data_IF_400550552648
#
_entry.id   IF_400550552648
#
_cell.length_a   1.000
_cell.length_b   1.000
_cell.length_c   1.000
_cell.angle_alpha   90.00
_cell.angle_beta   90.00
_cell.angle_gamma   90.00
#
_symmetry.space_group_name_H-M   'P 1'
#
loop_
_entity.id
_entity.type
_entity.pdbx_description
1 polymer ?
#
# COMPACT_ATOMS: atom_id res chain seq x y z
N UNK A 1 3.00 24.14 15.96
CA UNK A 1 2.63 22.91 14.77
C UNK A 1 2.80 22.00 15.62
N UNK A 2 2.10 20.79 15.56
CA UNK A 2 2.60 19.40 16.14
C UNK A 2 2.98 18.48 15.04
N UNK A 3 4.59 18.32 14.85
CA UNK A 3 4.99 17.52 13.77
C UNK A 3 4.82 15.81 13.91
N UNK A 4 4.16 15.20 15.38
CA UNK A 4 4.35 13.84 15.14
C UNK A 4 2.61 13.69 16.00
N UNK A 5 2.29 12.66 15.55
CA UNK A 5 0.80 12.39 15.88
C UNK A 5 1.19 10.60 15.89
N UNK A 6 0.87 10.49 17.68
CA UNK A 6 0.82 9.22 18.50
C UNK A 6 -0.68 8.56 18.18
N UNK A 7 -1.08 7.70 18.14
CA UNK A 7 -2.17 6.34 17.95
C UNK A 7 -1.81 5.35 19.62
N UNK A 8 -2.79 5.88 20.24
CA UNK A 8 -2.23 5.09 21.90
C UNK A 8 -1.39 5.51 22.57
N UNK A 9 -1.10 6.38 22.13
CA UNK A 9 0.58 7.09 22.94
C UNK A 9 0.42 9.07 23.20
N UNK A 10 0.42 9.43 24.45
CA UNK A 10 0.64 10.40 24.17
C UNK A 10 2.14 11.45 23.82
N UNK A 11 3.25 10.12 24.04
CA UNK A 11 4.41 10.91 23.97
C UNK A 11 5.02 9.80 22.49
N UNK A 12 4.75 10.17 21.66
CA UNK A 12 4.87 9.80 19.95
C UNK A 12 6.85 10.04 20.21
N UNK A 13 7.19 8.66 19.63
CA UNK A 13 8.63 9.24 18.86
C UNK A 13 9.27 8.84 17.88
N UNK A 14 8.30 8.90 16.95
CA UNK A 14 8.12 9.08 15.84
C UNK A 14 7.31 10.07 14.82
N UNK A 15 7.41 10.40 14.33
CA UNK A 15 6.24 11.59 13.06
C UNK A 15 5.05 10.51 13.01
N UNK A 16 4.56 9.34 13.00
CA UNK A 16 3.53 8.53 13.41
C UNK A 16 3.93 7.30 14.74
N UNK A 17 3.72 7.34 15.57
CA UNK A 17 3.64 6.27 16.64
C UNK A 17 2.02 5.62 16.90
N UNK A 18 2.44 4.01 16.34
CA UNK A 18 1.26 3.39 16.89
C UNK A 18 1.64 2.17 17.80
N UNK A 19 1.08 3.14 19.30
CA UNK A 19 1.48 1.74 20.13
C UNK A 19 0.47 1.01 20.34
N UNK A 20 0.74 -0.30 20.70
CA UNK A 20 -0.21 -1.89 20.67
C UNK A 20 -1.32 -1.22 21.91
N UNK A 21 -2.18 -1.99 22.04
CA UNK A 21 -3.20 -1.98 23.34
C UNK A 21 -3.60 -3.36 23.34
N UNK A 22 -2.95 -3.41 24.64
CA UNK A 22 -2.40 -4.78 25.23
C UNK A 22 -3.87 -5.38 25.73
N UNK A 23 -4.94 -5.01 25.66
CA UNK A 23 -6.07 -5.92 25.99
C UNK A 23 -6.28 -6.80 24.95
N UNK A 24 -6.80 -8.31 25.37
CA UNK A 24 -6.88 -9.41 24.89
C UNK A 24 -8.12 -9.27 24.05
N UNK A 25 -9.09 -8.08 23.79
CA UNK A 25 -10.32 -7.75 22.90
C UNK A 25 -10.10 -6.69 21.60
N UNK A 26 -8.99 -6.21 21.63
CA UNK A 26 -8.49 -5.19 21.23
C UNK A 26 -7.47 -5.65 19.82
N UNK A 27 -7.90 -5.27 18.57
CA UNK A 27 -7.21 -5.72 17.56
C UNK A 27 -6.17 -4.45 17.15
N UNK A 28 -4.59 -4.29 17.30
CA UNK A 28 -3.54 -3.96 17.17
C UNK A 28 -3.61 -3.97 15.56
N UNK A 29 -2.89 -3.18 14.96
CA UNK A 29 -2.77 -2.76 13.60
C UNK A 29 -2.83 -1.86 13.09
N UNK A 30 -2.09 -1.63 11.77
CA UNK A 30 -2.39 -0.95 10.37
C UNK A 30 -2.83 -1.60 8.87
N UNK A 31 -4.06 -0.73 8.52
CA UNK A 31 -4.84 -1.00 7.76
C UNK A 31 -4.59 -0.27 6.71
N UNK A 32 -4.10 -0.72 5.76
CA UNK A 32 -3.44 0.34 4.06
C UNK A 32 -4.81 -0.04 3.72
N UNK A 33 -4.85 0.99 2.41
CA UNK A 33 -5.96 0.97 2.09
C UNK A 33 -5.98 -0.34 0.87
N UNK A 34 -7.13 -0.48 0.62
CA UNK A 34 -7.50 -2.42 -0.43
C UNK A 34 -8.43 -1.94 -1.23
N UNK A 35 -7.54 -2.15 -2.68
CA UNK A 35 -8.04 -2.06 -3.71
C UNK A 35 -8.17 -3.54 -4.22
N UNK A 36 -8.90 -3.61 -5.38
CA UNK A 36 -9.12 -4.91 -6.36
C UNK A 36 -7.85 -4.64 -7.62
N UNK A 37 -7.74 -5.32 -8.24
CA UNK A 37 -6.63 -5.03 -9.31
C UNK A 37 -7.93 -4.09 -10.38
N UNK A 38 -8.54 -4.15 -10.48
CA UNK A 38 -9.86 -3.55 -11.46
C UNK A 38 -9.86 -2.10 -11.00
N UNK A 39 -10.53 -1.89 -9.38
CA UNK A 39 -10.16 -0.74 -9.27
C UNK A 39 -9.20 0.03 -9.32
N UNK A 40 -7.60 -0.64 -8.75
CA UNK A 40 -6.71 0.03 -9.34
C UNK A 40 -6.56 0.36 -11.01
N UNK A 41 -6.95 -0.40 -12.05
CA UNK A 41 -6.66 -0.12 -12.89
C UNK A 41 -7.52 0.91 -13.21
N UNK A 42 -8.41 0.78 -12.75
CA UNK A 42 -10.19 2.52 -12.66
C UNK A 42 -9.22 3.90 -12.23
N UNK A 43 -8.27 3.44 -11.83
CA UNK A 43 -7.48 4.98 -11.19
C UNK A 43 -6.69 5.04 -12.54
N UNK A 44 -6.35 4.45 -13.82
CA UNK A 44 -5.42 4.76 -14.38
C UNK A 44 -3.80 4.93 -14.25
N UNK A 45 -2.64 5.65 -14.82
CA UNK A 45 -1.69 5.33 -14.87
C UNK A 45 -1.14 7.06 -14.50
N UNK A 46 -1.85 7.97 -14.05
CA UNK A 46 -1.35 9.34 -14.26
C UNK A 46 -1.56 9.74 -12.46
N UNK A 47 -2.16 9.10 -11.59
CA UNK A 47 -2.77 9.60 -10.43
C UNK A 47 -1.14 9.05 -9.29
N UNK A 48 -0.82 7.89 -9.95
CA UNK A 48 0.60 7.56 -8.65
C UNK A 48 1.77 8.59 -10.18
N UNK A 49 2.68 8.79 -9.14
CA UNK A 49 3.99 9.28 -9.27
C UNK A 49 4.94 10.02 -8.71
N UNK A 50 6.01 10.54 -8.60
CA UNK A 50 6.95 11.15 -7.47
C UNK A 50 6.62 11.30 -6.77
N UNK A 51 5.42 12.07 -6.27
CA UNK A 51 5.24 12.16 -4.87
C UNK A 51 4.30 11.32 -3.93
N UNK A 52 4.19 10.35 -4.63
CA UNK A 52 3.88 8.74 -3.93
C UNK A 52 4.51 7.70 -3.85
N UNK A 53 5.61 8.48 -4.61
CA UNK A 53 6.96 6.84 -3.85
C UNK A 53 6.80 6.58 -2.42
N UNK A 54 6.86 5.10 -2.76
CA UNK A 54 6.80 4.61 -1.17
C UNK A 54 5.08 4.57 -0.56
N UNK A 55 4.33 4.75 -1.26
CA UNK A 55 2.94 4.45 -1.26
C UNK A 55 2.64 2.98 -0.94
N UNK A 56 1.82 2.56 0.07
CA UNK A 56 1.24 1.45 0.49
C UNK A 56 0.30 0.93 0.06
N UNK A 57 -0.29 0.10 -0.83
CA UNK A 57 -1.63 -0.56 -0.82
C UNK A 57 -1.70 -2.24 -0.78
N UNK A 58 -2.67 -2.51 -0.51
CA UNK A 58 -3.15 -3.73 0.03
C UNK A 58 -4.20 -4.01 -1.62
N UNK A 59 -3.62 -5.37 -2.57
CA UNK A 59 -4.44 -5.79 -3.49
C UNK A 59 -5.08 -6.96 -2.67
N UNK A 60 -6.75 -7.10 -2.52
CA UNK A 60 -7.21 -8.08 -2.00
C UNK A 60 -7.39 -9.05 -3.20
N UNK A 61 -7.76 -8.97 -4.70
CA UNK A 61 -7.83 -10.11 -5.61
C UNK A 61 -7.84 -9.43 -6.98
N UNK A 62 -6.86 -10.01 -7.67
CA UNK A 62 -6.84 -10.01 -9.27
C UNK A 62 -7.59 -10.29 -10.35
N UNK A 63 -8.51 -11.58 -9.59
CA UNK A 63 -9.41 -12.78 -10.10
C UNK A 63 -10.82 -11.73 -11.12
N UNK A 64 -10.99 -10.53 -10.09
CA UNK A 64 -12.33 -9.70 -10.98
C UNK A 64 -12.15 -8.48 -11.93
N UNK A 65 -11.15 -8.99 -12.75
CA UNK A 65 -11.01 -8.01 -13.78
C UNK A 65 -9.18 -7.21 -13.74
N UNK A 66 -9.24 -5.96 -14.45
CA UNK A 66 -8.12 -5.08 -14.78
C UNK A 66 -7.16 -5.25 -15.78
N UNK A 67 -5.45 -4.69 -15.19
CA UNK A 67 -4.72 -5.55 -16.39
C UNK A 67 -3.39 -5.04 -15.50
N UNK A 68 -2.53 -5.89 -16.24
CA UNK A 68 -1.07 -5.71 -15.97
C UNK A 68 -0.07 -4.77 -16.92
N UNK A 69 -0.79 -3.78 -17.20
CA UNK A 69 -0.06 -2.81 -17.95
C UNK A 69 0.77 -1.68 -17.03
N UNK A 70 2.01 -1.21 -17.53
CA UNK A 70 2.68 -0.14 -17.18
C UNK A 70 2.87 0.00 -15.56
N UNK A 71 2.39 1.05 -14.51
CA UNK A 71 2.32 1.03 -13.34
C UNK A 71 2.14 -0.64 -12.88
N UNK A 72 1.38 -1.25 -13.42
CA UNK A 72 0.30 -2.55 -12.41
C UNK A 72 1.31 -4.04 -13.08
N UNK A 73 2.36 -3.83 -14.08
CA UNK A 73 3.07 -5.45 -14.71
C UNK A 73 3.24 -6.11 -13.70
N UNK A 74 3.78 -5.50 -12.30
CA UNK A 74 4.32 -6.64 -11.31
C UNK A 74 3.06 -7.55 -10.16
N UNK A 75 2.01 -6.78 -10.72
CA UNK A 75 0.79 -7.34 -9.88
C UNK A 75 0.06 -8.54 -10.22
N UNK A 76 1.01 -9.50 -9.73
CA UNK A 76 0.53 -11.01 -10.06
C UNK A 76 -0.60 -12.03 -9.32
N UNK A 77 -0.73 -11.76 -8.16
CA UNK A 77 -1.33 -11.56 -6.91
C UNK A 77 -1.93 -10.43 -5.77
N UNK A 78 -2.50 -11.48 -5.19
CA UNK A 78 -3.26 -10.59 -3.88
C UNK A 78 -2.00 -10.47 -3.19
N UNK A 79 -1.44 -9.17 -2.15
CA UNK A 79 -0.55 -9.00 -1.83
C UNK A 79 -0.44 -7.77 -0.89
N UNK A 80 0.35 -7.01 -0.62
CA UNK A 80 0.71 -5.83 -0.24
C UNK A 80 1.44 -5.44 -1.00
N UNK A 81 1.73 -4.03 -1.42
CA UNK A 81 2.33 -3.59 -2.66
C UNK A 81 3.00 -1.86 -2.24
N UNK A 82 4.39 -1.81 -2.72
CA UNK A 82 4.94 -0.52 -2.52
C UNK A 82 4.39 0.35 -3.89
N UNK A 83 4.36 1.34 -4.07
CA UNK A 83 4.59 2.28 -5.37
C UNK A 83 5.81 2.65 -5.91
N UNK A 84 6.92 2.19 -6.37
CA UNK A 84 7.91 2.58 -6.50
C UNK A 84 8.01 3.55 -7.86
N UNK A 85 8.59 4.65 -7.97
CA UNK A 85 7.97 5.68 -8.66
C UNK A 85 9.43 5.81 -9.82
N UNK A 86 10.42 5.07 -9.45
CA UNK A 86 11.43 5.43 -10.69
C UNK A 86 11.86 3.85 -11.00
N UNK A 87 11.27 3.15 -10.30
CA UNK A 87 10.90 1.82 -11.50
C UNK A 87 11.01 1.67 -13.23
N UNK A 88 11.77 1.14 -13.33
CA UNK A 88 11.93 0.81 -15.48
C UNK A 88 12.16 2.36 -16.18
N UNK A 89 13.05 2.66 -16.23
CA UNK A 89 13.45 3.96 -16.82
C UNK A 89 12.60 4.93 -16.27
N UNK A 90 12.24 5.43 -14.49
CA UNK A 90 11.46 6.45 -14.03
C UNK A 90 10.10 6.62 -14.44
N UNK A 91 9.65 5.35 -14.87
CA UNK A 91 8.32 4.79 -15.29
C UNK A 91 7.71 3.90 -13.57
N UNK A 92 6.50 4.65 -12.70
CA UNK A 92 6.66 3.88 -11.60
C UNK A 92 5.92 2.65 -12.07
N UNK A 93 5.98 1.37 -10.61
CA UNK A 93 5.17 0.10 -10.93
C UNK A 93 5.22 -0.20 -9.55
N UNK A 94 3.85 -0.86 -9.22
CA UNK A 94 3.61 -1.20 -8.17
C UNK A 94 4.70 -2.66 -7.80
N UNK A 95 5.73 -2.21 -6.54
CA UNK A 95 6.15 -3.59 -5.88
C UNK A 95 5.86 -4.60 -4.88
N UNK A 96 5.81 -5.65 -5.13
CA UNK A 96 5.29 -6.70 -4.59
C UNK A 96 6.36 -6.51 -2.87
N UNK A 97 5.71 -6.15 -1.77
CA UNK A 97 6.66 -6.49 -0.45
C UNK A 97 6.20 -7.39 -0.08
N UNK A 98 5.26 -7.64 -0.25
CA UNK A 98 4.49 -9.47 0.45
C UNK A 98 3.43 -9.55 -0.11
N UNK A 99 3.91 -10.53 -0.99
CA UNK A 99 2.39 -11.13 -1.97
C UNK A 99 2.39 -12.67 -1.59
N UNK A 100 1.05 -13.48 -1.98
CA UNK A 100 0.82 -15.08 -2.08
C UNK A 100 1.15 -15.56 -3.36
N UNK A 101 2.10 -16.74 -3.09
CA UNK A 101 2.12 -17.52 -4.32
C UNK A 101 1.11 -17.52 -5.44
N UNK A 102 1.16 -16.89 -6.56
CA UNK A 102 0.27 -17.04 -7.74
C UNK A 102 -0.70 -18.21 -8.13
N UNK A 103 -1.93 -18.04 -7.68
CA UNK A 103 -2.67 -19.42 -7.96
C UNK A 103 -3.03 -19.38 -9.77
#
# INVERSE_FOLDING_TARGET
>A
MSAQTGINTDTPKATLDVTAKKEALKIDGLLPPRLTLAELTAKGNNLYGAEQDGVIIYITTISDGGNTESQREYIVSKGLYVFDAEAVNNEGRWMCLYCYAPV
#
